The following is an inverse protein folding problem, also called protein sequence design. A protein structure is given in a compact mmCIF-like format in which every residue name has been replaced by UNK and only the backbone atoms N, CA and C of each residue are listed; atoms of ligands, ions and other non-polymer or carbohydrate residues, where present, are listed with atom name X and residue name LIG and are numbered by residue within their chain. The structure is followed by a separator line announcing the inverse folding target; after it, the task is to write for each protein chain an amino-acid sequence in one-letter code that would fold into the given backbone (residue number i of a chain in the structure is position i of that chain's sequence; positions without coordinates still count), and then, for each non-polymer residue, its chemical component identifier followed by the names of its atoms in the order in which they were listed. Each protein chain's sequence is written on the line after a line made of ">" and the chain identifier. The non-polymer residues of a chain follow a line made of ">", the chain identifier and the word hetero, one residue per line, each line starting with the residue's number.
data_IF_820742107381
#
_entry.id   IF_820742107381
#
_cell.length_a   1.000
_cell.length_b   1.000
_cell.length_c   1.000
_cell.angle_alpha   90.00
_cell.angle_beta   90.00
_cell.angle_gamma   90.00
#
_symmetry.space_group_name_H-M   'P 1'
#
loop_
_entity.id
_entity.type
_entity.pdbx_description
1 polymer ?
#
# COMPACT_ATOMS: atom_id res chain seq x y z
N UNK A 1 15.77 27.06 2.65
CA UNK A 1 14.41 26.21 2.98
C UNK A 1 13.91 26.87 4.14
N UNK A 2 13.16 27.94 4.34
CA UNK A 2 12.35 28.20 5.58
C UNK A 2 12.21 27.11 6.91
N UNK A 3 12.82 26.86 8.03
CA UNK A 3 12.29 25.65 8.88
C UNK A 3 10.70 25.86 9.22
N UNK A 4 10.21 25.02 9.09
CA UNK A 4 8.70 25.57 8.64
C UNK A 4 8.47 24.51 10.23
N UNK A 5 7.90 25.19 11.26
CA UNK A 5 8.07 24.39 12.90
C UNK A 5 6.60 23.97 12.60
N UNK A 6 6.87 22.65 14.30
CA UNK A 6 5.04 22.20 14.08
C UNK A 6 3.65 23.12 14.39
N UNK A 7 4.22 24.56 14.84
CA UNK A 7 3.01 25.19 15.17
C UNK A 7 3.08 26.21 13.14
N UNK A 8 3.52 26.01 12.70
CA UNK A 8 3.36 26.83 11.13
C UNK A 8 2.10 25.42 10.97
N UNK A 9 2.70 24.30 10.81
CA UNK A 9 1.68 23.57 10.49
C UNK A 9 0.42 22.91 10.97
N UNK A 10 0.49 23.28 12.56
CA UNK A 10 -0.72 23.71 13.64
C UNK A 10 -1.34 24.74 12.82
N UNK A 11 -1.28 25.99 12.74
CA UNK A 11 -1.88 26.86 11.98
C UNK A 11 -2.53 26.55 10.58
N UNK A 12 -1.60 26.39 9.68
CA UNK A 12 -2.05 25.81 8.57
C UNK A 12 -3.29 24.41 8.68
N UNK A 13 -2.93 23.50 9.20
CA UNK A 13 -3.98 22.81 9.53
C UNK A 13 -5.30 23.27 10.33
N UNK A 14 -5.45 24.23 11.33
CA UNK A 14 -6.69 25.09 11.79
C UNK A 14 -7.23 25.32 10.99
N UNK A 15 -7.12 26.27 9.55
CA UNK A 15 -7.61 27.40 8.76
C UNK A 15 -8.02 26.44 7.91
N UNK A 16 -6.99 25.44 7.29
CA UNK A 16 -7.97 24.10 6.18
C UNK A 16 -9.31 23.38 6.55
N UNK A 17 -9.20 23.34 7.92
CA UNK A 17 -10.36 22.65 8.79
C UNK A 17 -11.41 23.37 9.20
N UNK A 18 -11.20 25.39 8.94
CA UNK A 18 -12.46 26.06 9.52
C UNK A 18 -13.53 26.04 8.97
N UNK A 19 -14.35 25.99 9.28
CA UNK A 19 -16.16 25.80 8.36
C UNK A 19 -16.36 27.38 8.36
N UNK A 20 -15.41 28.41 8.76
CA UNK A 20 -16.11 29.56 8.41
C UNK A 20 -15.35 29.63 7.69
N UNK A 21 -14.03 29.68 7.29
CA UNK A 21 -13.17 29.69 5.74
C UNK A 21 -13.57 28.25 5.07
N UNK A 22 -14.59 28.01 3.97
CA UNK A 22 -14.86 26.91 3.22
C UNK A 22 -14.06 27.35 2.09
N UNK A 23 -12.65 25.90 2.12
CA UNK A 23 -12.10 25.54 0.71
C UNK A 23 -13.17 26.28 -0.46
N UNK A 24 -12.65 26.90 -1.51
CA UNK A 24 -12.70 27.66 -2.41
C UNK A 24 -13.11 26.33 -3.60
N UNK A 25 -14.13 26.26 -3.60
CA UNK A 25 -14.56 25.65 -5.30
C UNK A 25 -13.49 25.51 -6.30
N UNK A 26 -12.80 24.29 -6.56
CA UNK A 26 -11.73 23.93 -7.43
C UNK A 26 -12.70 24.31 -8.90
N UNK A 27 -12.31 25.18 -9.71
CA UNK A 27 -12.84 25.52 -10.99
C UNK A 27 -11.18 24.91 -11.88
N UNK A 28 -11.66 24.31 -12.98
CA UNK A 28 -10.49 23.89 -14.10
C UNK A 28 -9.83 22.40 -13.39
N UNK A 29 -10.00 21.57 -12.88
CA UNK A 29 -9.88 19.95 -12.52
C UNK A 29 -9.72 20.04 -13.55
N UNK A 30 -8.55 19.67 -14.07
CA UNK A 30 -8.00 18.83 -15.21
C UNK A 30 -8.13 17.11 -14.83
N UNK A 31 -8.43 16.17 -15.86
CA UNK A 31 -8.70 15.19 -15.70
C UNK A 31 -7.99 14.11 -16.42
N UNK A 32 -7.68 13.22 -16.32
CA UNK A 32 -7.47 12.15 -17.58
C UNK A 32 -5.98 12.68 -18.53
N UNK A 33 -6.17 12.55 -19.72
CA UNK A 33 -4.74 12.40 -20.29
C UNK A 33 -4.38 14.33 -20.07
N UNK A 34 -5.28 14.89 -19.95
CA UNK A 34 -4.88 16.63 -19.67
C UNK A 34 -4.60 16.95 -18.88
N UNK A 35 -4.47 15.96 -17.57
CA UNK A 35 -4.14 16.01 -16.27
C UNK A 35 -2.51 15.37 -15.95
N UNK A 36 -2.31 13.78 -16.96
CA UNK A 36 -1.06 13.45 -17.38
C UNK A 36 -0.42 14.67 -18.29
N UNK A 37 -0.66 15.00 -19.24
CA UNK A 37 0.03 16.42 -19.69
C UNK A 37 0.61 17.25 -18.91
N UNK A 38 -0.60 18.28 -18.29
CA UNK A 38 -0.16 18.81 -17.12
C UNK A 38 1.11 18.79 -15.96
N UNK A 39 0.64 17.55 -15.56
CA UNK A 39 1.50 17.10 -14.54
C UNK A 39 3.24 16.60 -15.10
N UNK A 40 2.85 15.92 -16.32
CA UNK A 40 4.45 15.52 -16.92
C UNK A 40 5.35 17.48 -17.25
N UNK A 41 4.27 17.80 -17.53
CA UNK A 41 5.26 19.56 -18.34
C UNK A 41 5.41 20.40 -16.85
N UNK A 42 4.90 20.08 -15.74
CA UNK A 42 5.41 20.52 -14.61
C UNK A 42 6.80 19.83 -14.13
N UNK A 43 6.54 18.42 -13.83
CA UNK A 43 8.00 17.57 -13.42
C UNK A 43 8.74 18.00 -14.93
N UNK A 44 8.58 18.26 -16.37
CA UNK A 44 9.83 18.59 -16.79
C UNK A 44 10.65 19.73 -16.40
N UNK A 45 9.48 20.94 -15.88
CA UNK A 45 9.82 22.25 -15.41
C UNK A 45 10.84 21.94 -14.25
N UNK A 46 10.61 21.21 -13.42
CA UNK A 46 10.68 21.65 -12.34
C UNK A 46 12.36 20.58 -11.92
N UNK A 47 12.17 19.81 -12.84
CA UNK A 47 13.70 18.55 -12.93
C UNK A 47 14.79 19.21 -14.41
N UNK A 48 14.42 19.88 -14.84
CA UNK A 48 15.24 20.85 -16.37
C UNK A 48 14.89 20.28 -17.62
N UNK A 49 14.98 19.23 -17.75
CA UNK A 49 14.78 18.44 -18.76
C UNK A 49 13.87 16.87 -18.71
N UNK A 50 13.81 16.45 -19.96
CA UNK A 50 12.99 15.11 -20.13
C UNK A 50 14.36 14.06 -19.30
N UNK A 51 15.53 14.34 -20.04
CA UNK A 51 16.59 12.75 -19.65
C UNK A 51 17.12 13.33 -18.15
N UNK A 52 16.81 14.63 -17.07
CA UNK A 52 16.66 14.26 -16.06
C UNK A 52 16.19 14.07 -15.14
N UNK A 53 14.77 14.23 -15.91
CA UNK A 53 13.18 13.64 -14.90
C UNK A 53 13.96 12.23 -15.04
N UNK A 54 13.67 11.46 -15.99
CA UNK A 54 13.93 9.88 -16.71
C UNK A 54 15.33 9.39 -15.77
N UNK A 55 16.06 10.19 -15.77
CA UNK A 55 17.03 9.66 -14.55
C UNK A 55 16.77 9.93 -13.19
N UNK A 56 16.06 10.62 -12.90
CA UNK A 56 15.66 10.68 -11.26
C UNK A 56 14.66 9.60 -10.86
N UNK A 57 14.00 9.35 -12.37
CA UNK A 57 12.90 8.18 -11.89
C UNK A 57 13.22 7.05 -12.21
N UNK A 58 14.53 6.79 -12.83
CA UNK A 58 15.32 5.77 -12.97
C UNK A 58 15.79 5.41 -11.63
N UNK A 59 16.27 6.01 -11.01
CA UNK A 59 17.40 6.28 -9.76
C UNK A 59 16.46 6.31 -8.55
N UNK A 60 15.34 6.43 -8.15
CA UNK A 60 14.01 6.38 -7.47
C UNK A 60 13.86 4.98 -7.20
N UNK A 61 13.96 4.58 -8.74
CA UNK A 61 12.57 2.98 -9.17
C UNK A 61 11.21 3.35 -8.35
N UNK A 62 10.79 2.03 -9.21
CA UNK A 62 9.42 1.59 -8.01
C UNK A 62 9.38 1.71 -6.39
N UNK A 63 8.96 2.77 -6.15
CA UNK A 63 8.58 2.43 -4.51
C UNK A 63 8.15 0.90 -4.46
N UNK A 64 9.18 0.53 -3.28
CA UNK A 64 8.31 -0.67 -3.00
C UNK A 64 7.33 -0.79 -1.93
N UNK A 65 5.85 -0.99 -2.33
CA UNK A 65 4.92 -1.17 -1.32
C UNK A 65 5.66 -2.55 0.20
N UNK A 66 6.13 -2.43 1.50
CA UNK A 66 6.77 -3.09 2.15
C UNK A 66 8.31 -3.65 2.11
N UNK A 67 8.83 -3.81 3.07
CA UNK A 67 9.75 -4.51 3.13
C UNK A 67 9.41 -6.42 2.86
N UNK A 68 8.63 -6.61 1.59
CA UNK A 68 8.96 -8.17 1.85
C UNK A 68 9.66 -8.96 1.03
N UNK A 69 11.07 -10.03 2.30
CA UNK A 69 11.70 -10.59 1.62
C UNK A 69 11.23 -10.98 0.47
N UNK A 70 11.77 -11.07 -0.94
CA UNK A 70 12.26 -11.94 -1.82
C UNK A 70 12.22 -13.07 -1.59
N UNK A 71 11.70 -14.37 -1.45
CA UNK A 71 12.11 -15.71 -1.23
C UNK A 71 10.85 -16.40 -1.64
N UNK A 72 11.27 -17.74 -1.20
CA UNK A 72 10.26 -18.85 -1.49
C UNK A 72 9.73 -18.89 -0.25
N UNK A 73 8.18 -18.81 0.03
CA UNK A 73 8.13 -19.06 1.76
C UNK A 73 8.57 -20.16 2.53
N UNK A 74 8.72 -19.75 3.54
CA UNK A 74 9.61 -21.46 4.58
C UNK A 74 8.81 -22.09 4.38
N UNK A 75 8.96 -23.21 4.14
CA UNK A 75 8.31 -24.32 4.25
C UNK A 75 8.19 -25.04 5.55
N UNK A 76 7.00 -25.30 6.05
CA UNK A 76 6.82 -25.22 7.18
C UNK A 76 5.80 -26.97 7.10
N UNK A 77 6.81 -28.11 7.52
CA UNK A 77 6.20 -29.41 7.39
C UNK A 77 5.36 -30.11 9.24
N UNK A 78 4.07 -30.01 8.99
CA UNK A 78 3.37 -30.57 10.04
C UNK A 78 2.59 -31.89 10.34
N UNK A 79 2.29 -32.77 11.33
CA UNK A 79 1.73 -33.44 11.25
C UNK A 79 0.30 -33.59 11.91
N UNK A 80 -0.55 -34.11 11.47
CA UNK A 80 -2.04 -34.01 11.85
C UNK A 80 -2.32 -35.52 12.20
N UNK A 81 -3.89 -35.55 13.08
CA UNK A 81 -4.20 -37.16 13.09
C UNK A 81 -4.99 -37.20 12.07
N UNK A 82 -5.14 -38.88 11.43
CA UNK A 82 -5.52 -39.01 10.14
C UNK A 82 -7.48 -38.35 10.67
N UNK A 83 -7.99 -38.44 11.14
CA UNK A 83 -9.42 -37.79 11.45
C UNK A 83 -9.12 -36.58 10.50
N UNK A 84 -8.42 -35.50 11.40
CA UNK A 84 -8.17 -34.14 10.63
C UNK A 84 -7.91 -33.94 10.06
N UNK A 85 -7.09 -35.32 9.34
CA UNK A 85 -6.84 -35.05 7.37
C UNK A 85 -7.85 -35.53 7.27
N UNK A 86 -8.80 -36.18 7.22
CA UNK A 86 -9.69 -36.35 6.53
C UNK A 86 -11.33 -35.46 6.45
N UNK A 87 -11.36 -34.56 7.50
CA UNK A 87 -12.06 -33.43 8.08
C UNK A 87 -11.63 -32.55 7.28
N UNK A 88 -10.17 -31.86 6.74
CA UNK A 88 -9.45 -31.04 5.97
C UNK A 88 -9.62 -31.19 4.64
N UNK A 89 -9.49 -32.42 4.26
CA UNK A 89 -9.85 -32.85 2.50
C UNK A 89 -11.15 -32.61 2.25
N UNK A 90 -12.22 -33.09 3.04
CA UNK A 90 -14.10 -32.26 3.13
C UNK A 90 -14.06 -31.00 3.03
N UNK A 91 -13.56 -29.98 3.89
CA UNK A 91 -12.62 -28.44 3.52
C UNK A 91 -12.32 -28.31 2.55
N UNK A 92 -11.79 -28.61 2.08
CA UNK A 92 -11.16 -28.53 0.50
C UNK A 92 -11.76 -28.59 -0.48
N UNK A 93 -12.95 -29.79 -0.50
CA UNK A 93 -13.93 -29.67 -1.18
C UNK A 93 -15.23 -28.58 -1.13
N UNK A 94 -15.27 -28.43 0.03
CA UNK A 94 -16.48 -27.85 0.14
C UNK A 94 -16.14 -26.32 -0.29
N UNK A 95 -15.34 -25.84 0.00
CA UNK A 95 -14.70 -24.25 -0.48
C UNK A 95 -13.80 -24.25 -1.82
N UNK A 96 -13.49 -25.45 -1.97
CA UNK A 96 -12.71 -25.05 -3.55
C UNK A 96 -11.33 -24.31 -3.39
N UNK A 97 -11.00 -23.88 -2.17
CA UNK A 97 -9.77 -23.10 -1.91
C UNK A 97 -8.45 -24.31 -2.05
N UNK A 98 -7.11 -24.19 -2.13
CA UNK A 98 -6.27 -24.68 -2.14
C UNK A 98 -5.73 -24.82 -0.21
N UNK A 99 -5.49 -26.57 -0.48
CA UNK A 99 -4.87 -26.86 0.82
C UNK A 99 -3.86 -25.54 1.32
N UNK A 100 -2.65 -25.15 1.06
CA UNK A 100 -1.48 -24.10 1.46
C UNK A 100 -2.15 -23.06 1.26
N UNK A 101 -3.50 -22.42 0.62
CA UNK A 101 -4.46 -21.12 1.29
C UNK A 101 -5.36 -21.06 2.35
N UNK A 102 -5.55 -22.69 2.84
CA UNK A 102 -6.64 -22.77 3.83
C UNK A 102 -5.40 -23.07 5.73
N UNK A 103 -4.12 -23.67 5.18
CA UNK A 103 -3.35 -23.75 6.23
C UNK A 103 -2.90 -22.40 6.81
N UNK A 104 -2.60 -21.74 5.16
CA UNK A 104 -2.41 -19.91 5.65
C UNK A 104 -3.14 -19.27 6.72
N UNK A 105 -4.82 -19.49 6.31
CA UNK A 105 -5.48 -18.55 6.78
C UNK A 105 -5.72 -19.41 8.30
N UNK A 106 -5.60 -20.69 8.86
CA UNK A 106 -5.76 -21.28 9.77
C UNK A 106 -4.30 -20.72 10.64
N UNK A 107 -2.96 -20.71 10.08
CA UNK A 107 -2.05 -20.19 10.77
C UNK A 107 -2.84 -18.06 11.49
N UNK A 108 -3.14 -17.97 10.38
CA UNK A 108 -3.59 -16.42 10.75
C UNK A 108 -4.21 -16.18 11.41
N UNK A 109 -5.65 -17.08 11.64
CA UNK A 109 -6.18 -17.27 12.73
C UNK A 109 -5.60 -17.55 14.18
N UNK A 110 -4.97 -18.23 13.95
CA UNK A 110 -4.16 -18.46 15.24
C UNK A 110 -3.37 -17.65 15.72
N UNK A 111 -2.73 -16.99 14.77
CA UNK A 111 -1.89 -16.04 15.30
C UNK A 111 -2.69 -14.84 15.88
N UNK A 112 -3.45 -14.20 15.47
CA UNK A 112 -4.48 -13.01 15.66
C UNK A 112 -5.24 -13.64 17.39
N UNK A 113 -5.44 -15.21 17.66
CA UNK A 113 -5.95 -15.15 19.18
C UNK A 113 -4.93 -14.78 19.98
N UNK A 114 -3.72 -15.12 19.26
CA UNK A 114 -2.55 -15.19 20.57
C UNK A 114 -1.86 -13.95 20.53
N UNK A 115 -2.83 -12.54 20.05
CA UNK A 115 -2.32 -11.28 19.65
C UNK A 115 -0.28 -11.11 19.23
N UNK A 116 -0.54 -12.14 18.62
CA UNK A 116 0.95 -12.06 17.49
C UNK A 116 0.56 -11.37 16.46
N UNK A 117 -0.19 -11.39 15.31
CA UNK A 117 -0.62 -10.87 14.28
C UNK A 117 -1.47 -9.70 14.41
N UNK A 118 -0.76 -8.12 13.43
CA UNK A 118 -1.50 -7.44 13.28
C UNK A 118 -1.65 -7.01 12.27
#
# INVERSE_FOLDING_TARGET
>A
MADIDDAAFDRLAARLTDPATPMPKLTNVLTGEAAAAAGHAFLVSEYGSEEALDAVLRAAGRPRLGEQPKGASPVVRGRIPVADRAAFDELIRETGKKESELVREAVHLLLEQHRKAS
#
